data_IF_119558215291
#
_entry.id   IF_119558215291
#
_cell.length_a   1.000
_cell.length_b   1.000
_cell.length_c   1.000
_cell.angle_alpha   90.00
_cell.angle_beta   90.00
_cell.angle_gamma   90.00
#
_symmetry.space_group_name_H-M   'P 1'
#
loop_
_entity.id
_entity.type
_entity.pdbx_description
1 polymer ?
#
# COMPACT_ATOMS: atom_id res chain seq x y z
N UNK A 1 19.38 25.98 19.85
CA UNK A 1 19.15 24.54 20.51
C UNK A 1 18.12 24.57 18.55
N UNK A 2 19.33 23.49 17.71
CA UNK A 2 18.47 23.36 16.65
C UNK A 2 17.52 22.26 16.63
N UNK A 3 16.07 22.53 16.86
CA UNK A 3 15.45 21.38 16.78
C UNK A 3 15.39 21.24 15.42
N UNK A 4 16.21 19.98 14.62
CA UNK A 4 16.21 19.56 13.33
C UNK A 4 14.53 18.93 13.48
N UNK A 5 13.80 19.78 12.38
CA UNK A 5 12.38 18.97 11.76
C UNK A 5 12.60 17.76 11.12
N UNK A 6 11.24 16.93 11.40
CA UNK A 6 11.55 15.46 10.61
C UNK A 6 12.72 15.57 9.42
N UNK A 7 13.25 14.62 8.89
CA UNK A 7 14.15 14.92 7.63
C UNK A 7 13.01 14.98 6.56
N UNK A 8 13.01 15.35 5.31
CA UNK A 8 12.22 15.26 4.45
C UNK A 8 12.49 13.44 4.04
N UNK A 9 10.76 13.19 3.79
CA UNK A 9 10.88 11.42 3.23
C UNK A 9 10.42 11.47 1.97
N UNK A 10 10.93 10.31 1.41
CA UNK A 10 10.31 10.13 -0.04
C UNK A 10 9.12 10.14 -0.94
N UNK A 11 8.05 10.20 0.29
CA UNK A 11 6.70 10.22 0.15
C UNK A 11 6.53 11.37 1.32
N UNK A 12 5.56 12.67 1.04
CA UNK A 12 4.80 13.12 1.88
C UNK A 12 4.17 12.76 2.94
N UNK A 13 4.70 13.43 3.88
CA UNK A 13 3.73 12.65 5.68
C UNK A 13 2.54 12.53 5.31
N UNK A 14 1.48 13.30 4.64
CA UNK A 14 -0.21 13.42 4.53
C UNK A 14 -0.47 12.20 3.78
N UNK A 15 0.51 11.88 2.74
CA UNK A 15 0.22 10.58 1.90
C UNK A 15 0.70 9.41 2.51
N UNK A 16 1.64 9.21 3.19
CA UNK A 16 2.11 8.14 4.60
C UNK A 16 0.96 7.95 5.64
N UNK A 17 0.60 9.06 5.66
CA UNK A 17 -1.08 8.61 7.02
C UNK A 17 -2.13 8.05 5.89
N UNK A 18 -2.34 8.49 4.92
CA UNK A 18 -2.95 8.00 3.86
C UNK A 18 -2.81 6.02 3.98
N UNK A 19 -1.49 6.20 3.26
CA UNK A 19 -1.47 4.38 3.21
C UNK A 19 -1.57 3.79 4.11
N UNK A 20 -0.67 4.26 5.72
CA UNK A 20 -0.94 3.41 6.62
C UNK A 20 -2.67 3.48 6.86
N UNK A 21 -3.32 4.29 6.77
CA UNK A 21 -5.04 4.02 6.97
C UNK A 21 -5.50 2.88 6.16
N UNK A 22 -5.11 3.18 4.52
CA UNK A 22 -5.09 1.94 3.68
C UNK A 22 -4.76 0.53 4.11
N UNK A 23 -3.50 0.38 4.39
CA UNK A 23 -2.86 -1.02 4.82
C UNK A 23 -3.82 -1.22 6.54
N UNK A 24 -3.99 -0.88 7.51
CA UNK A 24 -4.69 -1.04 8.72
C UNK A 24 -6.10 -1.65 8.02
N UNK A 25 -6.82 -0.86 6.74
CA UNK A 25 -8.48 -0.82 6.20
C UNK A 25 -8.01 -2.23 5.35
N UNK A 26 -6.97 -2.50 4.72
CA UNK A 26 -6.36 -3.99 4.02
C UNK A 26 -6.63 -5.31 5.33
N UNK A 27 -5.82 -4.86 5.92
CA UNK A 27 -5.30 -5.76 7.32
C UNK A 27 -6.85 -6.24 7.82
N UNK A 28 -7.62 -5.57 8.01
CA UNK A 28 -9.18 -5.96 8.66
C UNK A 28 -9.85 -6.40 7.52
N UNK A 29 -9.58 -6.57 6.48
CA UNK A 29 -9.97 -6.83 5.04
C UNK A 29 -9.82 -8.45 5.05
N UNK A 30 -8.10 -9.27 5.30
CA UNK A 30 -7.94 -10.33 5.38
C UNK A 30 -8.77 -11.22 6.07
N UNK A 31 -9.02 -10.45 7.55
CA UNK A 31 -9.33 -11.09 8.43
C UNK A 31 -11.22 -11.72 8.05
N UNK A 32 -11.37 -11.09 7.28
CA UNK A 32 -12.97 -11.52 6.85
C UNK A 32 -12.85 -12.06 5.25
N UNK A 33 -11.62 -11.93 4.49
CA UNK A 33 -11.48 -13.04 3.36
C UNK A 33 -11.43 -14.36 4.08
N UNK A 34 -10.06 -14.14 4.50
CA UNK A 34 -9.49 -15.58 5.70
C UNK A 34 -10.57 -16.28 5.90
N UNK A 35 -12.06 -15.71 6.95
CA UNK A 35 -13.25 -16.33 6.93
C UNK A 35 -13.76 -16.90 6.37
N UNK A 36 -14.14 -16.50 4.97
CA UNK A 36 -15.02 -17.29 3.91
C UNK A 36 -14.35 -18.56 3.26
N UNK A 37 -14.93 -19.43 3.69
CA UNK A 37 -14.27 -20.61 2.92
C UNK A 37 -14.59 -21.06 1.74
N UNK A 38 -15.13 -19.96 1.12
CA UNK A 38 -15.21 -20.30 -0.24
C UNK A 38 -14.62 -19.19 -1.44
N UNK A 39 -14.14 -18.38 -0.78
CA UNK A 39 -13.01 -17.65 -1.61
C UNK A 39 -11.99 -18.26 -2.40
N UNK A 40 -11.86 -17.15 -3.63
CA UNK A 40 -11.59 -17.79 -4.77
C UNK A 40 -10.08 -17.84 -4.62
N UNK A 41 -8.91 -19.06 -5.17
CA UNK A 41 -7.87 -18.46 -4.82
C UNK A 41 -7.03 -17.40 -5.34
N UNK A 42 -7.67 -17.02 -6.38
CA UNK A 42 -6.97 -15.49 -7.29
C UNK A 42 -7.72 -14.50 -6.76
N UNK A 43 -8.68 -14.20 -6.12
CA UNK A 43 -9.30 -13.10 -5.15
C UNK A 43 -7.96 -13.07 -3.99
N UNK A 44 -7.63 -13.83 -3.29
CA UNK A 44 -6.82 -14.10 -2.47
C UNK A 44 -5.45 -13.60 -3.07
N UNK A 45 -4.87 -14.24 -4.05
CA UNK A 45 -3.61 -13.63 -4.65
C UNK A 45 -3.37 -12.24 -4.78
N UNK A 46 -4.29 -11.50 -5.67
CA UNK A 46 -4.38 -10.28 -5.93
C UNK A 46 -4.45 -9.35 -4.39
N UNK A 47 -5.32 -10.03 -3.40
CA UNK A 47 -5.60 -9.31 -2.25
C UNK A 47 -4.00 -9.40 -1.22
N UNK A 48 -2.92 -10.25 -1.15
CA UNK A 48 -1.82 -10.32 -0.81
C UNK A 48 -0.55 -9.61 -1.73
N UNK A 49 -0.87 -9.59 -3.38
CA UNK A 49 -0.16 -8.86 -4.09
C UNK A 49 -0.05 -7.23 -3.75
N UNK A 50 -1.37 -6.94 -3.20
CA UNK A 50 -1.52 -5.28 -3.08
C UNK A 50 -1.17 -5.22 -1.71
N UNK A 51 -1.61 -5.59 -0.69
CA UNK A 51 -0.51 -5.82 0.38
C UNK A 51 0.48 -5.60 0.13
N UNK A 52 1.23 -6.34 -0.47
CA UNK A 52 2.94 -6.15 -0.39
C UNK A 52 3.34 -4.84 -1.21
N UNK A 53 2.41 -4.50 -2.09
CA UNK A 53 3.17 -3.20 -2.72
C UNK A 53 2.41 -1.98 -1.52
N UNK A 54 1.53 -1.89 -0.76
CA UNK A 54 1.51 -1.19 -0.34
C UNK A 54 2.22 -1.11 0.73
N UNK A 55 2.76 -2.03 1.44
CA UNK A 55 3.61 -2.54 2.88
C UNK A 55 5.50 -1.59 1.89
N UNK A 56 5.74 -1.93 0.94
CA UNK A 56 6.96 -1.92 0.33
C UNK A 56 6.97 0.04 0.44
N UNK A 57 5.74 0.44 -0.56
CA UNK A 57 5.57 2.21 -0.67
C UNK A 57 5.58 2.51 0.62
N UNK A 58 4.76 2.06 1.74
CA UNK A 58 5.30 2.67 3.38
C UNK A 58 6.39 2.53 3.47
N UNK A 59 7.56 1.34 3.88
CA UNK A 59 8.85 1.40 3.73
C UNK A 59 10.11 2.14 3.53
N UNK A 60 9.17 2.57 1.55
CA UNK A 60 10.14 3.59 1.03
C UNK A 60 9.68 4.79 0.97
N UNK A 61 8.28 4.75 1.20
CA UNK A 61 7.89 6.40 1.60
C UNK A 61 8.63 6.97 2.92
N UNK A 62 8.42 6.12 4.10
CA UNK A 62 9.25 6.88 5.16
C UNK A 62 10.65 6.21 5.06
N UNK A 63 11.30 6.41 4.47
CA UNK A 63 12.96 6.26 4.43
C UNK A 63 13.69 7.71 3.77
N UNK A 64 15.00 8.57 4.44
CA UNK A 64 15.08 9.71 3.60
C UNK A 64 14.90 9.99 2.55
N UNK A 65 14.69 11.28 1.75
CA UNK A 65 14.53 11.32 0.25
C UNK A 65 15.84 11.50 -0.10
N UNK A 66 15.33 10.72 -1.54
CA UNK A 66 16.73 10.32 -2.26
C UNK A 66 15.48 10.29 -3.88
N UNK A 67 16.17 10.96 -5.14
CA UNK A 67 14.95 10.76 -6.50
C UNK A 67 14.91 9.63 -6.59
N UNK A 68 15.73 8.34 -6.19
CA UNK A 68 15.38 7.06 -6.73
C UNK A 68 14.31 6.39 -5.53
N UNK A 69 14.56 6.83 -4.34
CA UNK A 69 13.24 6.51 -3.74
C UNK A 69 11.91 7.06 -4.08
N UNK A 70 11.98 8.41 -4.50
CA UNK A 70 10.47 9.07 -5.12
C UNK A 70 10.09 8.25 -6.14
N UNK A 71 11.21 7.97 -7.45
CA UNK A 71 10.77 7.03 -8.40
C UNK A 71 10.06 6.04 -8.30
N UNK A 72 10.74 4.96 -6.89
CA UNK A 72 9.71 3.83 -6.39
C UNK A 72 8.85 4.20 -6.01
N UNK A 73 8.66 4.70 -5.15
CA UNK A 73 7.21 5.17 -4.71
C UNK A 73 6.30 5.35 -5.48
N UNK A 74 6.19 6.48 -6.77
CA UNK A 74 5.66 6.40 -8.10
C UNK A 74 5.65 5.50 -8.45
N UNK A 75 6.08 4.30 -8.78
CA UNK A 75 6.08 2.85 -9.80
C UNK A 75 5.36 1.75 -9.01
N UNK A 76 5.17 1.96 -7.30
CA UNK A 76 4.89 1.17 -6.27
C UNK A 76 3.32 1.68 -6.38
N UNK A 77 3.05 3.09 -6.44
CA UNK A 77 1.20 3.44 -6.66
C UNK A 77 0.93 3.12 -7.62
N UNK A 78 1.67 2.83 -8.67
CA UNK A 78 1.06 2.75 -10.40
C UNK A 78 0.01 1.68 -9.69
N UNK A 79 1.81 0.62 -9.81
CA UNK A 79 1.56 -0.68 -9.55
C UNK A 79 -0.19 -1.40 -8.58
N UNK A 80 0.09 -0.12 -7.08
CA UNK A 80 -1.04 -0.93 -6.33
C UNK A 80 -2.17 -0.18 -7.49
N UNK A 81 -2.29 0.46 -7.53
CA UNK A 81 -3.83 1.42 -8.01
C UNK A 81 -4.31 0.24 -9.27
N UNK A 82 -3.19 -0.27 -10.40
CA UNK A 82 -3.78 -1.47 -10.89
C UNK A 82 -4.58 -2.89 -10.56
N UNK A 83 -3.57 -3.03 -9.78
CA UNK A 83 -3.81 -4.16 -9.26
C UNK A 83 -5.05 -4.23 -8.46
N UNK A 84 -5.50 -2.87 -7.35
CA UNK A 84 -6.88 -2.53 -6.71
C UNK A 84 -7.39 -2.01 -7.60
N UNK A 85 -7.70 -1.58 -9.00
CA UNK A 85 -8.79 -1.80 -9.55
C UNK A 85 -9.00 -2.74 -10.37
N UNK A 86 -8.11 -3.94 -10.46
CA UNK A 86 -8.09 -5.82 -10.95
C UNK A 86 -9.58 -6.29 -10.16
N UNK A 87 -9.15 -6.04 -9.28
CA UNK A 87 -9.66 -6.41 -7.03
C UNK A 87 -11.12 -6.18 -7.49
N UNK A 88 -11.34 -4.85 -7.63
CA UNK A 88 -12.84 -4.29 -7.49
C UNK A 88 -13.63 -4.94 -9.09
N UNK A 89 -13.01 -4.79 -10.21
CA UNK A 89 -13.81 -5.61 -11.66
C UNK A 89 -14.29 -7.09 -10.69
N UNK A 90 -12.82 -7.67 -10.45
CA UNK A 90 -13.12 -9.44 -10.33
C UNK A 90 -14.40 -9.50 -9.74
N UNK A 91 -13.95 -8.79 -8.22
CA UNK A 91 -14.98 -9.14 -6.79
C UNK A 91 -16.75 -8.17 -7.26
N UNK A 92 -16.74 -7.48 -8.15
CA UNK A 92 -18.40 -6.69 -8.47
C UNK A 92 -18.65 -7.15 -9.83
N UNK A 93 -18.06 -7.40 -10.95
CA UNK A 93 -18.55 -8.16 -12.39
C UNK A 93 -18.66 -9.30 -12.74
#
# INVERSE_FOLDING_TARGET
>A
MEIAGPHPLNMPENELDLLEIFLNTLAHHVEILAADPEISPELWDFFDEIVMLAVRMYVVGNEPFTHDGVAVVEELNWALTQRYAILLELAFF
#
